data_IF_103228268151
#
_entry.id   IF_103228268151
#
_cell.length_a   1.000
_cell.length_b   1.000
_cell.length_c   1.000
_cell.angle_alpha   90.00
_cell.angle_beta   90.00
_cell.angle_gamma   90.00
#
_symmetry.space_group_name_H-M   'P 1'
#
loop_
_entity.id
_entity.type
_entity.pdbx_description
1 polymer ?
#
# COMPACT_ATOMS: atom_id res chain seq x y z
N UNK A 1 -16.38 7.72 -2.73
CA UNK A 1 -17.14 7.50 -4.09
C UNK A 1 -16.44 5.69 -4.56
N UNK A 2 -17.19 5.70 -5.86
CA UNK A 2 -16.99 4.14 -6.21
C UNK A 2 -15.80 4.20 -7.38
N UNK A 3 -15.05 3.33 -7.05
CA UNK A 3 -14.11 3.25 -8.54
C UNK A 3 -14.56 1.47 -8.78
N UNK A 4 -14.67 1.53 -10.20
CA UNK A 4 -14.88 0.45 -11.22
C UNK A 4 -13.66 0.46 -11.98
N UNK A 5 -13.40 -0.40 -13.23
CA UNK A 5 -11.87 -0.60 -13.87
C UNK A 5 -12.10 0.70 -14.94
N UNK A 6 -12.74 1.18 -15.25
CA UNK A 6 -12.78 2.27 -16.08
C UNK A 6 -12.23 3.43 -15.30
N UNK A 7 -12.74 3.99 -14.07
CA UNK A 7 -11.98 4.81 -13.27
C UNK A 7 -10.82 4.47 -13.09
N UNK A 8 -10.22 3.21 -12.42
CA UNK A 8 -9.22 2.71 -12.02
C UNK A 8 -8.34 2.98 -13.10
N UNK A 9 -8.42 2.45 -14.68
CA UNK A 9 -7.61 3.10 -15.70
C UNK A 9 -7.55 4.33 -15.76
N UNK A 10 -8.89 5.26 -15.05
CA UNK A 10 -8.22 6.84 -15.48
C UNK A 10 -7.34 6.92 -14.76
N UNK A 11 -7.30 6.52 -13.39
CA UNK A 11 -6.54 6.89 -12.43
C UNK A 11 -5.60 6.91 -12.68
N UNK A 12 -5.31 5.73 -13.34
CA UNK A 12 -3.96 5.34 -13.40
C UNK A 12 -2.94 6.01 -14.83
N UNK A 13 -3.90 6.74 -15.22
CA UNK A 13 -3.51 7.84 -16.46
C UNK A 13 -2.82 9.34 -15.55
N UNK A 14 -3.80 9.36 -14.98
CA UNK A 14 -3.49 10.60 -13.97
C UNK A 14 -2.72 10.19 -13.39
N UNK A 15 -2.60 9.52 -12.80
CA UNK A 15 -1.44 9.34 -11.19
C UNK A 15 0.22 9.64 -12.02
N UNK A 16 -0.30 8.73 -13.63
CA UNK A 16 1.53 9.21 -14.47
C UNK A 16 1.37 10.00 -14.25
N UNK A 17 0.64 11.30 -14.85
CA UNK A 17 0.88 12.46 -14.87
C UNK A 17 1.70 12.94 -13.85
N UNK A 18 0.90 12.85 -12.57
CA UNK A 18 1.14 13.66 -11.08
C UNK A 18 2.19 13.27 -10.67
N UNK A 19 3.01 11.96 -10.88
CA UNK A 19 3.93 11.10 -10.23
C UNK A 19 5.21 11.74 -10.71
N UNK A 20 5.29 12.80 -10.83
CA UNK A 20 7.00 13.69 -11.25
C UNK A 20 7.20 13.32 -11.73
N UNK A 21 7.49 12.19 -12.65
CA UNK A 21 8.53 11.20 -13.27
C UNK A 21 8.83 9.39 -13.06
N UNK A 22 8.45 9.73 -11.65
CA UNK A 22 8.27 8.18 -11.13
C UNK A 22 6.84 7.37 -10.85
N UNK A 23 7.00 6.51 -10.06
CA UNK A 23 5.72 5.29 -9.77
C UNK A 23 5.39 4.48 -10.59
N UNK A 24 6.27 4.02 -11.61
CA UNK A 24 6.32 2.99 -12.41
C UNK A 24 5.84 3.27 -13.97
N UNK A 25 5.99 2.09 -14.72
CA UNK A 25 5.35 2.89 -16.21
C UNK A 25 4.34 2.24 -16.16
N UNK A 26 2.93 3.11 -16.60
CA UNK A 26 1.79 2.63 -17.30
C UNK A 26 1.66 0.99 -17.72
N UNK A 27 2.49 0.53 -18.37
CA UNK A 27 2.33 -1.10 -19.22
C UNK A 27 1.93 -1.93 -17.97
N UNK A 28 2.78 -1.42 -16.80
CA UNK A 28 2.78 -2.70 -15.41
C UNK A 28 1.42 -2.35 -14.70
N UNK A 29 0.86 -0.75 -14.65
CA UNK A 29 -0.42 -0.61 -14.01
C UNK A 29 -1.26 -1.30 -14.63
N UNK A 30 -1.03 -1.07 -16.20
CA UNK A 30 -2.56 -1.91 -16.73
C UNK A 30 -2.50 -3.19 -16.34
N UNK A 31 -1.14 -4.25 -16.32
CA UNK A 31 -1.23 -5.88 -16.43
C UNK A 31 -1.75 -6.09 -15.04
N UNK A 32 -1.40 -5.13 -13.59
CA UNK A 32 -1.93 -5.10 -12.84
C UNK A 32 -3.42 -4.87 -12.84
N UNK A 33 -3.72 -4.24 -13.45
CA UNK A 33 -5.42 -3.79 -13.65
C UNK A 33 -6.08 -5.22 -14.06
N UNK A 34 -5.54 -5.80 -14.93
CA UNK A 34 -6.08 -6.81 -16.24
C UNK A 34 -5.92 -8.35 -15.52
N UNK A 35 -5.35 -8.15 -14.80
CA UNK A 35 -4.76 -9.53 -14.12
C UNK A 35 -5.75 -9.78 -12.11
N UNK A 36 -6.35 -8.90 -12.29
CA UNK A 36 -7.21 -8.71 -10.81
C UNK A 36 -8.31 -8.38 -10.66
N UNK A 37 -8.58 -6.84 -11.82
CA UNK A 37 -9.66 -6.55 -11.87
C UNK A 37 -10.51 -6.05 -12.85
N UNK A 38 -12.06 -6.88 -12.58
CA UNK A 38 -13.17 -7.25 -13.32
C UNK A 38 -14.12 -6.00 -14.08
N UNK A 39 -14.27 -5.99 -14.65
CA UNK A 39 -15.60 -5.14 -14.90
C UNK A 39 -16.76 -4.94 -14.43
N UNK A 40 -17.21 -6.01 -13.56
CA UNK A 40 -17.96 -5.43 -12.38
C UNK A 40 -17.72 -4.81 -11.11
N UNK A 41 -16.52 -5.40 -10.97
CA UNK A 41 -15.88 -4.82 -9.71
C UNK A 41 -15.65 -3.31 -9.09
N UNK A 42 -16.35 -3.39 -8.06
CA UNK A 42 -16.35 -2.37 -7.15
C UNK A 42 -15.17 -2.08 -6.04
N UNK A 43 -14.69 -0.89 -5.52
CA UNK A 43 -14.07 -0.66 -4.93
C UNK A 43 -14.64 0.84 -4.48
N UNK A 44 -14.66 0.98 -2.71
CA UNK A 44 -15.17 2.50 -2.45
C UNK A 44 -13.15 3.10 -1.91
N UNK A 45 -13.67 4.22 -2.37
CA UNK A 45 -12.72 5.09 -1.53
C UNK A 45 -13.28 6.03 -1.49
N UNK A 46 -12.52 6.80 0.34
CA UNK A 46 -13.58 7.48 1.33
C UNK A 46 -12.35 8.83 1.43
N UNK A 47 -12.84 9.84 1.32
CA UNK A 47 -12.02 11.01 2.10
C UNK A 47 -11.96 10.71 3.53
N UNK A 48 -10.55 11.06 4.46
CA UNK A 48 -10.03 11.19 5.71
C UNK A 48 -11.78 11.46 6.60
N UNK A 49 -12.31 13.09 6.29
CA UNK A 49 -13.07 13.61 7.04
C UNK A 49 -14.64 12.34 7.40
N UNK A 50 -14.61 11.43 6.50
CA UNK A 50 -15.58 10.31 6.60
C UNK A 50 -15.15 8.89 7.48
N UNK A 51 -13.87 9.01 8.07
CA UNK A 51 -13.44 8.23 8.93
C UNK A 51 -14.11 8.39 10.42
N UNK A 52 -14.18 7.44 11.38
CA UNK A 52 -14.78 7.43 12.90
C UNK A 52 -12.83 8.18 13.62
N UNK A 53 -13.19 8.44 14.61
CA UNK A 53 -12.04 8.72 15.16
C UNK A 53 -11.19 7.84 15.50
N UNK A 54 -11.39 6.77 15.69
CA UNK A 54 -10.52 5.52 16.56
C UNK A 54 -10.98 4.58 15.03
N UNK A 55 -11.34 4.71 13.90
CA UNK A 55 -11.26 4.18 12.49
C UNK A 55 -9.40 3.57 12.30
N UNK A 56 -9.05 2.39 12.14
CA UNK A 56 -7.52 2.07 11.65
C UNK A 56 -7.32 2.09 10.26
N UNK A 57 -5.76 2.66 9.91
CA UNK A 57 -5.62 1.93 8.49
C UNK A 57 -4.06 1.75 8.70
N UNK A 58 -3.80 1.33 7.07
CA UNK A 58 -2.14 0.92 7.01
C UNK A 58 -1.68 1.64 5.99
N UNK A 59 -0.52 2.04 5.80
CA UNK A 59 0.01 2.52 4.36
C UNK A 59 0.59 1.18 4.10
N UNK A 60 -0.22 0.71 3.01
CA UNK A 60 -0.01 -0.52 1.81
C UNK A 60 0.35 -0.20 0.72
N UNK A 61 1.47 -0.71 -0.11
CA UNK A 61 2.01 -0.40 -1.48
C UNK A 61 2.81 -1.22 -1.84
N UNK A 62 3.29 -1.18 -3.35
CA UNK A 62 4.14 -2.48 -3.75
C UNK A 62 5.59 -1.74 -3.77
N UNK A 63 6.87 -2.30 -3.57
CA UNK A 63 8.17 -1.95 -3.78
C UNK A 63 8.77 -3.04 -4.18
N UNK A 64 9.74 -2.49 -5.47
CA UNK A 64 10.16 -3.24 -6.05
C UNK A 64 12.10 -2.78 -6.59
N UNK A 65 12.96 -3.34 -7.37
CA UNK A 65 14.19 -2.78 -8.23
C UNK A 65 13.83 -2.23 -9.72
N UNK A 66 14.23 -0.94 -9.74
CA UNK A 66 13.54 -0.05 -10.86
C UNK A 66 14.38 -0.35 -11.98
N UNK A 67 14.82 -1.81 -12.19
CA UNK A 67 15.51 -2.18 -13.71
C UNK A 67 14.87 -3.58 -13.68
N UNK A 68 13.76 -4.00 -12.89
CA UNK A 68 13.43 -5.27 -13.01
C UNK A 68 12.36 -5.66 -13.34
N UNK A 69 11.66 -6.66 -13.80
CA UNK A 69 10.08 -6.97 -14.63
C UNK A 69 9.82 -7.85 -13.53
N UNK A 70 8.69 -7.05 -13.68
CA UNK A 70 7.31 -7.80 -12.18
C UNK A 70 6.50 -8.60 -13.09
N UNK A 71 6.50 -9.43 -12.47
CA UNK A 71 4.77 -10.19 -12.75
C UNK A 71 3.52 -9.79 -11.71
N UNK A 72 2.78 -9.07 -12.70
CA UNK A 72 1.52 -8.33 -12.05
C UNK A 72 0.92 -9.14 -11.24
N UNK A 73 0.52 -10.40 -11.48
CA UNK A 73 0.07 -11.05 -10.50
C UNK A 73 0.64 -11.45 -9.17
N UNK A 74 1.37 -12.00 -8.98
CA UNK A 74 3.03 -11.71 -8.02
C UNK A 74 2.55 -10.30 -7.14
N UNK A 75 3.13 -9.19 -7.77
CA UNK A 75 2.90 -8.41 -6.83
C UNK A 75 1.52 -7.87 -6.62
N UNK A 76 0.63 -7.79 -6.96
CA UNK A 76 -1.26 -7.95 -6.45
C UNK A 76 -1.09 -8.45 -5.34
N UNK A 77 -0.72 -10.03 -5.39
CA UNK A 77 -0.73 -10.71 -4.48
C UNK A 77 0.27 -10.71 -2.80
N UNK A 78 1.41 -9.85 -3.54
CA UNK A 78 2.34 -9.63 -2.63
C UNK A 78 1.70 -8.46 -1.65
N UNK A 79 0.67 -7.56 -2.27
CA UNK A 79 0.49 -6.57 -1.61
C UNK A 79 -0.85 -6.97 -0.53
N UNK A 80 -1.76 -8.17 -0.92
CA UNK A 80 -2.71 -8.49 -0.54
C UNK A 80 -1.99 -9.20 0.72
N UNK A 81 -0.65 -10.02 0.47
CA UNK A 81 -0.70 -11.00 1.67
C UNK A 81 0.00 -10.26 2.64
N UNK A 82 0.98 -9.07 2.50
CA UNK A 82 1.28 -7.98 3.41
C UNK A 82 0.01 -7.24 4.51
N UNK A 83 -1.22 -7.01 3.36
CA UNK A 83 -1.92 -6.09 4.04
C UNK A 83 -2.39 -7.40 5.19
N UNK A 84 -2.76 -8.96 5.15
CA UNK A 84 -3.55 -9.55 5.75
C UNK A 84 -2.41 -9.86 7.17
N UNK A 85 -1.05 -10.28 6.85
CA UNK A 85 -0.03 -9.80 7.92
C UNK A 85 0.28 -9.27 8.92
N UNK A 86 0.11 -7.89 8.25
CA UNK A 86 -0.22 -6.44 8.97
C UNK A 86 -1.62 -6.48 10.04
N UNK A 87 -2.66 -6.84 9.22
CA UNK A 87 -4.27 -6.92 10.01
C UNK A 87 -3.84 -7.99 11.56
N UNK A 88 -3.38 -8.98 10.93
CA UNK A 88 -3.30 -9.81 11.97
C UNK A 88 -2.16 -9.90 13.38
N UNK A 89 -1.03 -9.36 12.81
CA UNK A 89 -0.23 -9.23 13.62
C UNK A 89 -0.44 -7.92 14.55
N UNK A 90 -1.45 -6.59 14.04
CA UNK A 90 -1.99 -5.65 14.74
C UNK A 90 -2.86 -6.30 15.66
N UNK A 91 -3.76 -6.81 15.30
CA UNK A 91 -4.97 -7.88 16.15
C UNK A 91 -4.76 -8.16 17.04
N UNK A 92 -3.34 -9.28 16.86
CA UNK A 92 -2.87 -9.65 18.20
C UNK A 92 -2.17 -8.92 19.03
N UNK A 93 -1.12 -7.67 18.79
CA UNK A 93 -0.19 -6.95 19.95
C UNK A 93 -1.05 -5.82 19.67
N UNK A 94 -1.52 -4.97 19.55
CA UNK A 94 -1.90 -3.58 19.54
C UNK A 94 -3.56 -3.46 20.36
N UNK A 95 -3.59 -3.62 21.21
CA UNK A 95 -4.79 -4.02 21.85
C UNK A 95 -6.31 -3.06 21.80
N UNK A 96 -5.74 -1.91 20.84
CA UNK A 96 -6.32 -0.97 20.64
C UNK A 96 -6.79 -1.16 18.99
N UNK A 97 -6.36 -2.13 18.37
CA UNK A 97 -6.42 -1.98 16.81
C UNK A 97 -7.54 -2.60 16.51
N UNK A 98 -9.22 -1.68 16.85
CA UNK A 98 -9.89 -2.51 16.81
C UNK A 98 -10.38 -1.73 15.19
N UNK A 99 -11.40 -2.57 14.36
CA UNK A 99 -11.92 -1.72 13.25
C UNK A 99 -11.07 -0.95 12.09
N UNK A 100 -9.63 -2.21 12.04
CA UNK A 100 -9.38 -1.83 10.62
C UNK A 100 -9.87 -1.51 9.63
N UNK A 101 -10.25 -1.19 8.45
CA UNK A 101 -11.18 -1.18 7.27
C UNK A 101 -10.59 -0.24 6.30
N UNK A 102 -9.48 0.08 6.55
CA UNK A 102 -8.82 1.53 5.57
C UNK A 102 -7.56 1.30 5.12
N UNK A 103 -6.93 1.02 3.41
CA UNK A 103 -5.54 1.35 3.25
C UNK A 103 -5.28 2.76 2.78
N UNK A 104 -4.30 3.45 2.79
CA UNK A 104 -3.68 4.36 2.32
C UNK A 104 -2.91 4.02 1.41
N UNK A 105 -2.20 4.61 -0.01
CA UNK A 105 -1.74 4.61 -0.86
C UNK A 105 -0.17 5.58 -0.11
N UNK A 106 1.10 4.91 -0.56
CA UNK A 106 2.28 5.42 0.19
C UNK A 106 2.64 6.47 -0.71
N UNK A 107 2.23 6.78 -1.80
CA UNK A 107 2.62 8.22 -2.85
C UNK A 107 1.18 7.88 -4.31
N UNK A 108 1.61 9.22 -4.58
CA UNK A 108 0.79 9.56 -6.04
C UNK A 108 1.83 8.44 -6.81
N UNK A 109 1.27 7.62 -7.59
CA UNK A 109 2.41 6.89 -8.67
C UNK A 109 1.34 5.69 -9.47
N UNK A 110 1.99 5.18 -10.57
CA UNK A 110 1.01 4.56 -11.52
C UNK A 110 0.69 2.99 -10.95
N UNK A 111 1.54 2.55 -10.29
CA UNK A 111 1.43 1.47 -9.47
C UNK A 111 1.15 1.64 -7.90
N UNK A 112 1.26 2.37 -7.06
CA UNK A 112 0.95 2.75 -5.64
C UNK A 112 -0.45 3.38 -5.82
N UNK A 113 -0.60 4.06 -6.87
CA UNK A 113 -2.24 4.14 -6.71
C UNK A 113 -3.40 3.07 -7.18
N UNK A 114 -2.95 2.34 -7.70
CA UNK A 114 -3.34 1.36 -8.16
C UNK A 114 -3.49 0.10 -6.90
N UNK A 115 -2.09 -0.19 -6.81
CA UNK A 115 -2.45 -1.28 -5.68
C UNK A 115 -3.68 -1.43 -4.87
N UNK A 116 -3.47 -0.37 -3.69
CA UNK A 116 -4.48 -0.08 -3.08
C UNK A 116 -5.62 -0.54 -2.98
N UNK A 117 -6.44 -0.14 -4.50
CA UNK A 117 -7.42 -0.30 -4.82
C UNK A 117 -7.92 -2.16 -5.17
N UNK A 118 -6.50 -2.27 -6.06
CA UNK A 118 -6.31 -4.02 -6.61
C UNK A 118 -6.42 -4.83 -4.68
N UNK A 119 -5.93 -4.16 -3.93
CA UNK A 119 -6.29 -5.00 -2.58
C UNK A 119 -7.12 -4.64 -1.91
N UNK A 120 -7.85 -4.23 -1.91
CA UNK A 120 -9.36 -3.98 -1.24
C UNK A 120 -10.26 -4.80 -2.42
N UNK A 121 -10.06 -5.20 -3.44
CA UNK A 121 -10.80 -5.90 -4.13
C UNK A 121 -10.30 -7.21 -3.77
N UNK A 122 -9.57 -7.47 -3.85
CA UNK A 122 -8.87 -9.06 -3.56
C UNK A 122 -9.08 -9.41 -2.10
N UNK A 123 -8.94 -8.75 -1.15
CA UNK A 123 -9.67 -8.98 0.17
C UNK A 123 -10.89 -8.74 0.08
N UNK A 124 -11.78 -8.59 -0.41
CA UNK A 124 -13.36 -8.65 -1.30
C UNK A 124 -13.84 -9.91 -1.32
N UNK A 125 -12.78 -10.55 -2.43
CA UNK A 125 -13.38 -11.37 -2.50
C UNK A 125 -12.76 -12.56 -1.76
N UNK A 126 -12.13 -12.26 -0.75
CA UNK A 126 -11.71 -13.08 0.49
C UNK A 126 -13.11 -13.03 1.64
N UNK A 127 -13.90 -12.15 1.58
CA UNK A 127 -14.73 -11.68 2.41
C UNK A 127 -14.54 -10.75 3.61
N UNK A 128 -13.35 -9.69 3.15
CA UNK A 128 -12.65 -8.81 4.07
C UNK A 128 -13.11 -7.40 3.25
N UNK A 129 -13.87 -6.77 3.98
CA UNK A 129 -14.33 -5.30 2.96
C UNK A 129 -13.45 -4.54 3.66
N UNK A 130 -12.61 -3.92 3.12
CA UNK A 130 -12.10 -3.00 3.31
C UNK A 130 -12.06 -1.61 1.96
N UNK A 131 -11.34 -0.37 2.18
CA UNK A 131 -11.88 1.04 1.65
C UNK A 131 -10.27 1.35 0.96
N UNK A 132 -10.19 2.26 -0.10
CA UNK A 132 -9.06 3.17 0.44
C UNK A 132 -8.91 4.46 0.85
N UNK A 133 -8.39 5.05 1.15
CA UNK A 133 -8.75 6.34 2.04
C UNK A 133 -8.35 7.01 0.28
N UNK A 134 -8.84 8.66 0.52
CA UNK A 134 -8.24 9.23 -0.70
C UNK A 134 -7.16 10.10 -0.49
N UNK A 135 -5.96 10.41 -0.58
CA UNK A 135 -5.37 10.58 0.39
C UNK A 135 -3.98 9.55 0.19
N UNK A 136 -2.87 10.41 0.41
CA UNK A 136 -1.33 9.97 0.10
C UNK A 136 -0.40 10.76 1.10
N UNK A 137 0.53 10.43 2.05
CA UNK A 137 1.61 11.15 2.56
C UNK A 137 2.34 11.82 1.85
N UNK A 138 2.60 11.96 0.50
CA UNK A 138 3.58 12.88 -0.50
C UNK A 138 3.21 13.92 -1.63
N UNK A 139 1.79 13.22 -2.12
CA UNK A 139 1.20 13.96 -3.24
C UNK A 139 1.75 14.03 -4.62
N UNK A 140 2.98 13.00 -4.70
CA UNK A 140 3.76 12.94 -5.79
C UNK A 140 4.75 11.45 -5.56
N UNK A 141 5.34 11.17 -6.62
CA UNK A 141 5.90 9.82 -6.38
C UNK A 141 7.61 10.40 -5.37
N UNK A 142 8.16 9.10 -4.85
CA UNK A 142 9.11 9.19 -4.28
C UNK A 142 10.07 8.32 -4.25
N UNK A 143 11.09 8.83 -4.24
CA UNK A 143 12.41 7.62 -4.31
C UNK A 143 12.77 6.99 -3.04
N UNK A 144 12.46 7.13 -2.02
CA UNK A 144 13.12 7.04 -0.74
C UNK A 144 11.85 6.81 0.21
N UNK A 145 11.31 5.75 1.24
CA UNK A 145 10.89 5.91 2.26
C UNK A 145 10.22 7.18 3.62
N UNK A 146 12.02 7.68 3.25
CA UNK A 146 11.56 9.07 4.46
C UNK A 146 11.16 10.00 3.73
N UNK A 147 10.61 10.08 2.15
CA UNK A 147 10.24 11.21 1.51
C UNK A 147 8.70 11.65 1.69
N UNK A 148 8.01 10.86 2.54
CA UNK A 148 6.99 11.46 2.89
C UNK A 148 6.21 12.14 4.13
N UNK A 149 5.19 12.63 4.39
CA UNK A 149 4.75 13.58 5.69
C UNK A 149 4.94 12.73 6.80
N UNK A 150 4.55 11.67 6.79
CA UNK A 150 4.25 10.44 7.62
C UNK A 150 6.18 10.54 8.12
N UNK A 151 6.51 10.22 7.50
CA UNK A 151 8.60 10.58 7.90
C UNK A 151 8.45 11.66 8.55
N UNK A 152 7.67 12.86 7.77
CA UNK A 152 8.63 14.05 8.30
C UNK A 152 7.86 14.31 9.74
N UNK A 153 6.51 13.68 10.04
CA UNK A 153 6.59 14.09 11.60
C UNK A 153 6.41 13.14 12.66
N UNK A 154 7.82 11.92 12.52
CA UNK A 154 7.89 10.95 12.87
C UNK A 154 7.21 9.99 13.82
N UNK A 155 6.14 9.95 12.73
CA UNK A 155 5.41 8.73 12.44
C UNK A 155 5.67 7.40 12.60
N UNK A 156 4.79 6.48 13.88
CA UNK A 156 5.72 5.39 14.30
C UNK A 156 5.12 4.36 12.83
N UNK A 157 6.45 3.96 12.35
CA UNK A 157 6.18 2.86 11.25
C UNK A 157 6.21 1.64 11.61
N UNK A 158 6.29 0.90 13.50
CA UNK A 158 6.21 -0.38 13.51
C UNK A 158 5.09 -0.78 13.72
N UNK A 159 4.49 -2.02 13.15
CA UNK A 159 5.25 -2.99 12.28
C UNK A 159 5.50 -2.28 11.28
N UNK A 160 6.24 -2.22 10.47
CA UNK A 160 6.47 -2.37 9.24
C UNK A 160 7.11 -4.12 8.50
N UNK A 161 6.17 -4.49 7.64
CA UNK A 161 6.19 -5.46 7.15
C UNK A 161 6.53 -5.67 5.36
N UNK A 162 7.34 -6.58 5.11
CA UNK A 162 7.16 -6.44 3.28
C UNK A 162 6.95 -8.37 2.91
N UNK A 163 5.97 -8.82 2.27
CA UNK A 163 5.88 -9.90 2.19
C UNK A 163 5.56 -9.74 0.47
N UNK A 164 6.20 -11.52 -0.08
CA UNK A 164 6.33 -11.90 -1.03
C UNK A 164 5.41 -12.34 -1.30
N UNK A 165 4.27 -12.38 -3.33
CA UNK A 165 3.71 -12.53 -3.99
C UNK A 165 3.03 -14.47 -4.50
N UNK A 166 3.72 -15.15 -3.39
CA UNK A 166 3.55 -16.59 -3.00
C UNK A 166 2.08 -16.94 -3.30
N UNK A 167 2.01 -17.94 -2.89
CA UNK A 167 0.78 -18.59 -2.36
C UNK A 167 0.68 -18.48 -0.80
N UNK A 168 1.97 -19.40 -0.68
CA UNK A 168 2.75 -19.01 0.98
C UNK A 168 3.55 -17.96 0.86
N UNK A 169 3.04 -16.89 1.35
CA UNK A 169 4.32 -15.76 1.34
C UNK A 169 5.14 -16.04 2.45
N UNK A 170 6.27 -15.34 1.79
CA UNK A 170 7.75 -15.34 2.72
C UNK A 170 7.38 -13.93 3.41
N UNK A 171 7.53 -13.38 4.33
CA UNK A 171 7.57 -12.45 4.85
C UNK A 171 8.98 -11.87 6.03
N UNK A 172 8.92 -10.70 6.03
CA UNK A 172 9.93 -9.92 7.17
C UNK A 172 8.82 -8.85 7.55
N UNK A 173 9.93 -8.53 8.80
CA UNK A 173 9.34 -7.66 9.78
C UNK A 173 10.82 -7.32 10.56
N UNK A 174 11.28 -6.32 11.16
CA UNK A 174 12.01 -5.41 11.73
C UNK A 174 12.11 -4.40 12.60
N UNK A 175 12.04 -4.08 13.67
CA UNK A 175 11.95 -2.77 14.59
C UNK A 175 13.30 -2.11 14.02
N UNK A 176 13.89 -1.33 13.58
CA UNK A 176 14.00 -0.25 13.24
C UNK A 176 14.33 1.29 13.74
N UNK A 177 15.07 1.97 14.23
CA UNK A 177 15.70 2.84 14.46
C UNK A 177 15.08 4.44 12.68
N UNK A 178 14.96 3.82 11.81
CA UNK A 178 15.10 4.67 10.99
C UNK A 178 14.53 3.99 9.59
N UNK A 179 13.97 4.47 8.94
CA UNK A 179 13.11 4.53 7.65
C UNK A 179 13.94 4.05 6.85
N UNK A 180 15.11 4.66 6.59
CA UNK A 180 16.65 4.30 5.59
C UNK A 180 16.79 2.67 6.13
N UNK A 181 17.12 1.97 7.24
CA UNK A 181 17.41 1.25 7.77
C UNK A 181 16.30 0.31 7.25
N UNK A 182 14.96 0.31 6.98
CA UNK A 182 13.78 -0.62 6.73
C UNK A 182 13.85 -0.46 5.46
N UNK A 183 14.11 0.52 4.43
CA UNK A 183 14.41 0.39 2.80
C UNK A 183 15.56 -0.69 2.68
N UNK A 184 16.76 0.11 2.91
CA UNK A 184 17.67 -1.02 2.96
C UNK A 184 17.62 -2.58 3.22
N UNK A 185 16.48 -2.96 3.84
CA UNK A 185 16.51 -4.32 4.65
C UNK A 185 15.63 -4.98 3.66
N UNK A 186 14.53 -4.24 3.38
CA UNK A 186 13.76 -4.31 2.47
C UNK A 186 14.09 -4.74 0.96
N UNK A 187 15.19 -3.63 0.48
CA UNK A 187 15.21 -4.10 -0.76
C UNK A 187 16.84 -5.10 -0.79
N UNK A 188 17.29 -5.51 0.12
CA UNK A 188 18.04 -6.90 0.92
C UNK A 188 17.60 -7.87 0.18
N UNK A 189 16.34 -8.14 0.56
CA UNK A 189 15.18 -9.28 0.04
C UNK A 189 14.89 -9.43 -1.41
N UNK A 190 15.14 -8.81 -2.01
CA UNK A 190 14.55 -8.52 -3.47
C UNK A 190 15.45 -9.36 -4.20
N UNK A 191 17.14 -10.13 -3.76
CA UNK A 191 17.58 -10.67 -4.51
C UNK A 191 17.50 -11.94 -3.93
N UNK A 192 16.39 -12.60 -3.32
CA UNK A 192 15.99 -13.70 -2.84
C UNK A 192 15.01 -14.56 -3.81
N UNK A 193 14.95 -15.56 -3.95
CA UNK A 193 14.13 -15.90 -5.07
C UNK A 193 12.38 -15.87 -4.40
N UNK A 194 12.55 -16.04 -3.49
CA UNK A 194 10.88 -15.56 -2.91
C UNK A 194 10.41 -14.64 -2.96
N UNK A 195 11.22 -13.22 -3.05
CA UNK A 195 10.77 -12.12 -3.52
C UNK A 195 10.89 -11.21 -4.74
N UNK A 196 11.57 -12.25 -5.83
CA UNK A 196 12.07 -11.68 -7.31
C UNK A 196 11.98 -10.60 -7.74
N UNK A 197 12.91 -9.73 -7.24
CA UNK A 197 12.88 -8.14 -7.43
C UNK A 197 11.74 -7.39 -6.75
N UNK A 198 10.75 -8.22 -6.12
CA UNK A 198 9.71 -7.32 -5.55
C UNK A 198 8.71 -7.52 -4.02
N UNK A 199 7.56 -6.37 -3.53
CA UNK A 199 7.31 -7.17 -2.22
C UNK A 199 6.19 -6.06 -2.13
N UNK A 200 5.03 -6.57 -1.42
CA UNK A 200 4.23 -5.53 -0.89
C UNK A 200 4.55 -4.88 -0.02
N UNK A 201 5.00 -3.81 0.47
CA UNK A 201 5.17 -3.20 1.80
C UNK A 201 3.61 -3.01 2.95
N UNK A 202 3.61 -3.38 3.72
CA UNK A 202 2.52 -2.58 4.77
C UNK A 202 3.16 -1.88 6.00
N UNK A 203 2.92 -0.60 6.49
CA UNK A 203 3.50 0.09 7.66
C UNK A 203 3.10 1.19 8.34
N UNK A 204 3.05 1.77 9.35
CA UNK A 204 1.85 2.91 9.69
C UNK A 204 0.94 2.41 10.54
N UNK A 205 0.46 1.74 10.63
CA UNK A 205 -1.13 1.57 11.60
C UNK A 205 -0.81 2.60 12.38
N UNK A 206 -2.05 3.32 12.02
CA UNK A 206 -2.62 4.20 12.85
C UNK A 206 -3.94 4.24 12.81
N UNK A 207 -4.54 5.47 13.64
CA UNK A 207 -6.24 5.51 13.99
C UNK A 207 -5.95 7.08 12.84
N UNK A 208 -7.43 7.04 13.07
CA UNK A 208 -7.21 8.56 12.12
C UNK A 208 -7.54 9.70 13.50
N UNK A 209 -7.12 9.38 14.65
CA UNK A 209 -6.71 10.58 15.37
C UNK A 209 -5.24 10.92 15.42
N UNK A 210 -4.72 9.94 15.26
CA UNK A 210 -3.53 10.16 14.67
C UNK A 210 -2.92 10.55 13.62
N UNK A 211 -3.85 10.33 12.44
CA UNK A 211 -3.95 10.99 11.14
C UNK A 211 -3.94 12.43 11.61
N UNK A 212 -4.55 12.79 11.53
CA UNK A 212 -5.28 14.47 12.34
C UNK A 212 -4.44 15.52 12.76
N UNK A 213 -3.35 14.29 13.40
CA UNK A 213 -2.22 15.00 13.45
C UNK A 213 -1.40 15.61 13.15
N UNK A 214 -1.39 15.06 11.64
CA UNK A 214 -0.86 15.98 10.83
C UNK A 214 -1.69 17.20 9.54
N UNK A 215 -2.90 17.54 10.25
CA UNK A 215 -3.50 18.51 9.64
C UNK A 215 -3.07 20.08 10.27
N UNK A 216 -2.41 20.26 10.88
CA UNK A 216 -2.10 20.80 11.95
C UNK A 216 -0.84 21.97 11.92
N UNK A 217 -0.12 21.78 10.76
CA UNK A 217 0.71 22.78 9.72
C UNK A 217 0.02 23.54 8.94
#
# INVERSE_FOLDING_TARGET
>A
MTIGKIELEQILYGACFLASGGGGPISLGQSCIDASFGDIDKVEVVDVDSLNVDDWLVLSSGMGLPSAKFNASELNMSVLNVTEIIQDWCSKYKSDFENFKYIIPVEVGTINSILPIITCKLAKDKGVELKVLNADPAGRSVPTLPLTLFAGHNCDFYPNFMASGAEKPLYASYKMDTLNQVQDYFEQLFTSPAFNNSGGIAMYPMSKKELMILYII
#
